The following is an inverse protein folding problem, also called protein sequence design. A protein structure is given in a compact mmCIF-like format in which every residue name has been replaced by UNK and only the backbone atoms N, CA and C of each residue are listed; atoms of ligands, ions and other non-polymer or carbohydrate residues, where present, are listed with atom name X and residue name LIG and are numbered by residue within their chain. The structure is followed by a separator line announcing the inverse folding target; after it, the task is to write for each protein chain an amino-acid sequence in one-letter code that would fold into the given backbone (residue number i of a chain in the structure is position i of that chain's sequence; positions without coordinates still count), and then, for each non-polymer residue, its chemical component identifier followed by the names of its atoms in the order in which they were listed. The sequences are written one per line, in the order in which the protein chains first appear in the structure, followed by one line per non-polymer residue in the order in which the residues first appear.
data_IF_131490679154
#
_entry.id   IF_131490679154
#
_cell.length_a   1.000
_cell.length_b   1.000
_cell.length_c   1.000
_cell.angle_alpha   90.00
_cell.angle_beta   90.00
_cell.angle_gamma   90.00
#
_symmetry.space_group_name_H-M   'P 1'
#
loop_
_entity.id
_entity.type
_entity.pdbx_description
1 polymer ?
#
# COMPACT_ATOMS: atom_id res chain seq x y z
N UNK A 1 -9.95 -12.13 -11.65
CA UNK A 1 -10.04 -10.61 -11.53
C UNK A 1 -9.87 -10.51 -9.78
N UNK A 2 -8.98 -9.26 -9.94
CA UNK A 2 -8.94 -8.86 -8.31
C UNK A 2 -9.69 -7.87 -7.66
N UNK A 3 -10.35 -7.27 -6.91
CA UNK A 3 -11.07 -6.33 -6.46
C UNK A 3 -10.32 -5.47 -5.71
N UNK A 4 -9.80 -4.66 -6.07
CA UNK A 4 -9.54 -3.21 -5.73
C UNK A 4 -10.18 -2.29 -4.79
N UNK A 5 -11.17 -2.47 -3.83
CA UNK A 5 -11.84 -2.31 -3.35
C UNK A 5 -10.83 -1.17 -2.59
N UNK A 6 -9.89 -1.89 -1.60
CA UNK A 6 -9.16 -1.43 -0.96
C UNK A 6 -7.80 -2.20 -0.69
N UNK A 7 -6.76 -1.08 -1.09
CA UNK A 7 -5.38 -1.63 -1.38
C UNK A 7 -4.35 -0.90 -0.76
N UNK A 8 -3.12 -1.39 -0.36
CA UNK A 8 -1.97 -1.41 0.52
C UNK A 8 -0.86 -0.33 -0.34
N UNK A 9 -0.31 0.70 -0.35
CA UNK A 9 0.17 1.38 -1.24
C UNK A 9 1.70 0.64 -1.43
N UNK A 10 2.39 0.93 -2.64
CA UNK A 10 4.04 0.63 -2.38
C UNK A 10 4.83 1.60 -1.73
N UNK A 11 5.04 1.16 -0.41
CA UNK A 11 6.44 2.09 0.50
C UNK A 11 7.43 1.54 0.75
N UNK A 12 8.48 1.85 0.29
CA UNK A 12 9.88 1.90 -0.09
C UNK A 12 10.33 1.64 1.58
N UNK A 13 11.50 0.08 1.95
CA UNK A 13 11.60 -0.35 3.53
C UNK A 13 10.57 -0.55 4.51
N UNK A 14 8.72 -0.42 3.68
CA UNK A 14 7.95 -0.83 4.66
C UNK A 14 7.47 -2.04 3.93
N UNK A 15 7.11 -1.72 2.68
CA UNK A 15 6.29 -2.89 2.14
C UNK A 15 6.68 -4.42 1.95
N UNK A 16 7.78 -4.67 2.52
CA UNK A 16 8.64 -6.09 1.98
C UNK A 16 7.74 -6.78 2.48
N UNK A 17 8.51 -8.79 1.98
CA UNK A 17 7.68 -9.19 2.54
C UNK A 17 6.80 -10.01 3.63
N UNK A 18 7.52 -9.18 4.63
CA UNK A 18 7.53 -9.51 6.14
C UNK A 18 6.40 -8.56 6.63
N UNK A 19 6.17 -7.36 5.95
CA UNK A 19 5.10 -6.41 6.64
C UNK A 19 4.15 -6.78 5.66
N UNK A 20 4.15 -7.65 4.54
CA UNK A 20 2.91 -8.07 3.32
C UNK A 20 2.27 -8.99 3.99
N UNK A 21 3.01 -9.96 4.99
CA UNK A 21 2.68 -11.01 5.67
C UNK A 21 1.87 -11.09 6.57
N UNK A 22 2.65 -9.92 7.30
CA UNK A 22 1.94 -9.51 9.13
C UNK A 22 0.28 -8.80 8.41
N UNK A 23 0.74 -8.19 7.63
CA UNK A 23 -0.93 -7.49 6.77
C UNK A 23 -1.68 -8.49 6.77
N UNK A 24 -1.63 -9.51 5.69
CA UNK A 24 -2.42 -10.37 5.88
C UNK A 24 -3.37 -11.39 6.77
N UNK A 25 -1.98 -11.65 7.42
CA UNK A 25 -2.87 -12.22 8.99
C UNK A 25 -4.69 -11.37 9.57
N UNK A 26 -4.08 -9.86 9.39
CA UNK A 26 -4.93 -8.92 9.78
C UNK A 26 -5.94 -8.63 8.56
N UNK A 27 -6.03 -8.69 7.13
CA UNK A 27 -7.04 -8.95 6.26
C UNK A 27 -6.55 -9.12 4.94
N UNK A 28 -7.68 -10.23 4.74
CA UNK A 28 -7.52 -11.33 3.57
C UNK A 28 -8.23 -10.97 2.10
N UNK A 29 -8.44 -9.77 2.20
CA UNK A 29 -9.10 -9.45 0.57
C UNK A 29 -8.33 -8.14 0.10
N UNK A 30 -7.72 -6.87 1.02
CA UNK A 30 -6.98 -5.88 1.05
C UNK A 30 -6.05 -6.70 -0.39
N UNK A 31 -5.79 -5.42 -1.31
CA UNK A 31 -4.61 -5.81 -2.75
C UNK A 31 -3.57 -5.51 -1.81
N UNK A 32 -2.71 -5.67 -1.83
CA UNK A 32 -1.35 -5.69 -1.45
C UNK A 32 -0.14 -5.48 -2.79
N UNK A 33 0.82 -4.64 -2.15
CA UNK A 33 1.70 -3.91 -3.10
C UNK A 33 3.23 -4.23 -2.52
N UNK A 34 4.14 -4.26 -3.22
CA UNK A 34 5.54 -4.70 -3.28
C UNK A 34 6.01 -3.46 -2.60
N UNK A 35 7.04 -3.33 -2.21
CA UNK A 35 8.51 -1.97 -2.65
C UNK A 35 8.39 -1.71 -4.28
N UNK A 36 8.65 -0.66 -4.24
CA UNK A 36 9.03 -0.13 -6.15
C UNK A 36 10.57 -1.15 -6.09
N UNK A 37 10.21 -2.03 -6.86
CA UNK A 37 11.40 -2.95 -7.59
C UNK A 37 11.98 -2.08 -9.10
N UNK A 38 13.21 -1.70 -9.37
CA UNK A 38 13.36 -1.42 -10.11
C UNK A 38 13.77 -2.23 -11.37
N UNK A 39 13.76 -1.92 -12.98
CA UNK A 39 14.31 -3.09 -13.97
C UNK A 39 15.71 -3.90 -13.35
N UNK A 40 16.02 -2.70 -13.44
CA UNK A 40 18.05 -2.93 -13.50
C UNK A 40 17.89 -3.84 -12.02
N UNK A 41 17.38 -3.82 -10.80
CA UNK A 41 17.53 -4.84 -10.03
C UNK A 41 17.15 -6.42 -10.69
N UNK A 42 15.86 -6.63 -11.12
CA UNK A 42 15.33 -7.49 -11.60
C UNK A 42 15.91 -8.23 -12.83
N UNK A 43 16.69 -7.51 -14.10
CA UNK A 43 17.30 -8.15 -14.76
C UNK A 43 18.52 -8.13 -14.29
N UNK A 44 19.58 -7.58 -13.25
CA UNK A 44 20.90 -8.00 -13.07
C UNK A 44 21.41 -8.17 -11.54
N UNK A 45 20.05 -8.57 -10.96
CA UNK A 45 20.19 -8.98 -9.13
C UNK A 45 19.65 -9.94 -9.00
N UNK A 46 19.91 -10.60 -7.61
CA UNK A 46 19.25 -11.62 -6.99
C UNK A 46 17.81 -11.32 -7.27
N UNK A 47 17.12 -12.08 -7.95
CA UNK A 47 15.33 -12.10 -8.37
C UNK A 47 15.10 -12.63 -7.24
N UNK A 48 15.23 -13.45 -6.40
CA UNK A 48 14.72 -14.15 -5.36
C UNK A 48 14.34 -13.33 -4.21
N UNK A 49 15.41 -12.38 -4.12
CA UNK A 49 15.54 -11.05 -2.91
C UNK A 49 13.97 -10.10 -3.35
N UNK A 50 14.24 -9.81 -4.76
CA UNK A 50 13.19 -8.73 -4.45
C UNK A 50 11.52 -9.28 -5.10
N UNK A 51 11.69 -10.73 -5.49
CA UNK A 51 9.98 -11.15 -6.06
C UNK A 51 10.07 -12.06 -4.82
N UNK A 52 10.16 -12.65 -4.00
CA UNK A 52 9.78 -13.96 -2.91
C UNK A 52 8.87 -12.81 -2.09
N UNK A 53 7.58 -14.16 -2.14
CA UNK A 53 6.52 -13.46 -1.16
C UNK A 53 6.41 -15.11 -0.49
N UNK A 54 5.37 -14.99 0.43
CA UNK A 54 4.81 -16.31 1.11
C UNK A 54 3.02 -16.32 0.04
N UNK A 55 2.89 -17.66 -0.13
CA UNK A 55 1.68 -17.97 -1.12
C UNK A 55 0.25 -17.36 -0.66
N UNK A 56 0.05 -16.99 0.94
CA UNK A 56 -0.66 -16.34 1.90
C UNK A 56 -1.13 -14.68 1.40
N UNK A 57 0.15 -14.17 0.86
CA UNK A 57 0.06 -12.70 0.67
C UNK A 57 -0.77 -11.89 -0.27
N UNK A 58 -1.86 -13.23 -1.30
CA UNK A 58 -2.42 -12.80 -2.09
C UNK A 58 -3.78 -12.50 -1.89
N UNK A 59 -4.36 -11.24 -2.61
CA UNK A 59 -4.20 -10.69 -3.73
C UNK A 59 -2.98 -9.90 -3.67
N UNK A 60 -1.58 -9.55 -4.83
CA UNK A 60 -0.51 -8.89 -4.40
C UNK A 60 0.28 -8.60 -5.83
N UNK A 61 0.48 -7.26 -5.62
CA UNK A 61 0.80 -6.77 -6.75
C UNK A 61 2.47 -6.77 -6.97
N UNK A 62 2.98 -6.59 -8.00
CA UNK A 62 4.66 -6.39 -8.01
C UNK A 62 4.69 -4.56 -8.53
N UNK A 63 5.11 -3.95 -8.18
CA UNK A 63 5.48 -2.37 -8.71
C UNK A 63 7.07 -2.43 -9.02
N UNK A 64 7.25 -1.95 -10.07
CA UNK A 64 7.98 -1.89 -11.08
C UNK A 64 8.55 -0.47 -11.42
N UNK A 65 9.84 -0.01 -11.29
CA UNK A 65 10.48 1.41 -11.70
C UNK A 65 11.20 1.20 -13.16
N UNK A 66 10.89 1.98 -13.63
CA UNK A 66 11.83 2.16 -15.39
C UNK A 66 10.78 2.96 -16.40
N UNK A 67 11.69 3.09 -17.60
CA UNK A 67 11.10 3.69 -18.48
C UNK A 67 11.60 3.29 -19.74
N UNK A 68 12.45 1.97 -19.45
CA UNK A 68 12.55 0.83 -20.90
C UNK A 68 10.97 0.24 -21.27
N UNK A 69 10.80 0.50 -22.26
CA UNK A 69 9.47 -0.40 -23.12
C UNK A 69 9.63 -1.67 -22.66
N UNK A 70 11.15 -2.83 -22.94
CA UNK A 70 11.72 -3.57 -23.04
C UNK A 70 11.98 -4.44 -22.17
N UNK A 71 12.50 -3.50 -21.41
CA UNK A 71 13.09 -3.77 -19.98
C UNK A 71 11.98 -4.36 -19.14
N UNK A 72 10.73 -3.44 -19.04
CA UNK A 72 9.83 -3.16 -18.52
C UNK A 72 8.51 -4.65 -19.08
N UNK A 73 8.55 -5.27 -20.14
CA UNK A 73 8.05 -6.12 -20.34
C UNK A 73 8.58 -7.78 -19.91
N UNK A 74 9.85 -7.72 -19.81
CA UNK A 74 11.11 -8.28 -19.00
C UNK A 74 10.25 -9.06 -17.79
N UNK A 75 10.86 -7.57 -17.14
CA UNK A 75 10.28 -7.67 -15.43
C UNK A 75 8.80 -7.98 -15.86
N UNK A 76 7.74 -7.39 -16.49
CA UNK A 76 6.39 -8.12 -16.18
C UNK A 76 6.10 -9.76 -16.51
N UNK A 77 6.93 -10.14 -17.44
CA UNK A 77 7.08 -11.51 -17.65
C UNK A 77 7.27 -12.19 -16.36
N UNK A 78 8.79 -11.99 -15.58
CA UNK A 78 8.86 -12.50 -14.69
C UNK A 78 8.64 -12.51 -13.07
N UNK A 79 7.27 -11.09 -12.90
CA UNK A 79 6.39 -11.20 -12.42
C UNK A 79 5.35 -12.16 -12.24
N UNK A 80 5.05 -12.16 -13.65
CA UNK A 80 4.14 -13.10 -13.56
C UNK A 80 4.32 -14.24 -14.18
N UNK A 81 5.51 -14.86 -14.06
CA UNK A 81 5.84 -16.62 -13.69
C UNK A 81 6.10 -16.33 -12.27
N UNK A 82 6.61 -15.52 -11.30
CA UNK A 82 6.42 -15.62 -10.04
C UNK A 82 5.66 -15.83 -9.25
N UNK A 83 4.10 -15.58 -9.89
CA UNK A 83 2.97 -15.81 -9.74
C UNK A 83 2.25 -14.17 -8.97
N UNK A 84 2.78 -13.19 -9.11
CA UNK A 84 1.99 -11.90 -8.94
C UNK A 84 0.62 -12.13 -9.38
N UNK A 85 -0.28 -11.53 -9.22
CA UNK A 85 -1.76 -11.42 -9.61
C UNK A 85 -1.77 -9.92 -10.49
N UNK A 86 -0.83 -8.84 -10.72
CA UNK A 86 -0.66 -7.55 -10.70
C UNK A 86 0.51 -7.06 -11.14
N UNK A 87 0.95 -6.23 -12.37
CA UNK A 87 2.19 -5.43 -12.30
C UNK A 87 1.79 -4.15 -12.48
N UNK A 88 2.17 -3.07 -11.74
CA UNK A 88 2.06 -2.06 -11.33
C UNK A 88 3.31 -1.12 -11.60
N UNK A 89 3.28 -0.35 -12.60
CA UNK A 89 3.85 0.75 -12.98
C UNK A 89 4.12 2.03 -12.09
N UNK A 90 5.39 2.56 -11.33
CA UNK A 90 5.64 3.15 -10.38
C UNK A 90 5.79 4.97 -11.74
N UNK A 91 4.44 5.55 -11.86
CA UNK A 91 4.71 6.89 -12.54
C UNK A 91 4.51 8.11 -11.04
N UNK A 92 5.01 8.10 -10.15
CA UNK A 92 4.52 8.67 -8.99
C UNK A 92 5.36 9.30 -7.75
N UNK A 93 6.61 8.59 -7.81
CA UNK A 93 7.82 8.68 -7.08
C UNK A 93 8.63 9.78 -7.49
N UNK A 94 8.37 10.97 -6.54
CA UNK A 94 9.46 12.03 -7.19
C UNK A 94 11.07 12.18 -6.31
N UNK A 95 11.88 10.95 -5.47
CA UNK A 95 12.90 10.84 -5.22
C UNK A 95 14.05 11.25 -6.25
N UNK A 96 15.07 11.52 -5.73
CA UNK A 96 15.96 12.41 -6.23
C UNK A 96 17.07 10.57 -7.74
N UNK A 97 17.02 9.77 -6.72
CA UNK A 97 17.29 8.51 -7.06
C UNK A 97 16.19 8.16 -8.55
N UNK A 98 15.27 8.32 -8.27
CA UNK A 98 14.44 7.71 -9.03
C UNK A 98 14.18 8.86 -10.25
N UNK A 99 14.70 9.99 -10.09
CA UNK A 99 14.80 10.64 -11.49
C UNK A 99 15.73 10.70 -12.30
N UNK A 100 16.56 10.75 -11.48
CA UNK A 100 18.12 10.37 -11.84
C UNK A 100 18.09 9.13 -12.87
N UNK A 101 17.44 8.06 -12.86
CA UNK A 101 17.50 7.69 -13.34
C UNK A 101 15.73 6.97 -14.13
N UNK A 102 15.07 8.52 -14.53
CA UNK A 102 14.40 8.85 -15.55
C UNK A 102 13.54 8.24 -15.27
N UNK A 103 12.80 7.88 -14.31
CA UNK A 103 11.69 7.31 -14.02
C UNK A 103 10.74 7.74 -12.94
N UNK A 104 9.18 7.13 -12.66
CA UNK A 104 8.90 8.08 -11.76
C UNK A 104 8.12 9.00 -11.79
N UNK A 105 7.94 9.61 -11.36
CA UNK A 105 6.89 11.16 -11.15
C UNK A 105 7.41 12.10 -12.37
N UNK A 106 8.69 12.10 -12.89
CA UNK A 106 8.62 12.93 -14.02
C UNK A 106 8.32 12.22 -15.44
N UNK A 107 8.48 10.77 -15.41
CA UNK A 107 7.52 10.69 -16.25
C UNK A 107 6.05 10.86 -16.45
N UNK A 108 5.23 11.50 -15.74
CA UNK A 108 4.23 12.05 -16.61
C UNK A 108 4.04 13.07 -17.12
N UNK A 109 5.04 13.79 -17.54
CA UNK A 109 5.63 15.17 -18.55
C UNK A 109 5.79 14.23 -20.01
N UNK A 110 5.73 12.89 -19.75
CA UNK A 110 6.20 11.84 -21.02
C UNK A 110 4.98 10.77 -21.31
N UNK A 111 3.79 11.46 -21.70
CA UNK A 111 2.77 10.01 -21.32
C UNK A 111 3.26 8.99 -22.34
N UNK A 112 3.23 9.31 -23.81
CA UNK A 112 3.99 8.33 -24.85
C UNK A 112 4.53 7.46 -24.08
N UNK A 113 5.84 7.63 -23.22
CA UNK A 113 7.00 6.63 -23.32
C UNK A 113 6.30 6.16 -22.02
N UNK A 114 4.84 6.08 -21.27
CA UNK A 114 4.47 5.55 -20.10
C UNK A 114 3.29 5.01 -21.06
N UNK A 115 2.45 5.42 -22.11
CA UNK A 115 2.36 4.38 -23.09
C UNK A 115 3.10 2.95 -23.93
N UNK A 116 3.91 3.59 -24.31
CA UNK A 116 4.76 2.37 -25.07
C UNK A 116 5.23 1.41 -23.95
N UNK A 117 5.49 1.94 -22.56
CA UNK A 117 5.71 1.02 -21.54
C UNK A 117 5.03 0.28 -20.81
N UNK A 118 3.85 0.74 -20.64
CA UNK A 118 2.44 -0.06 -20.77
C UNK A 118 1.85 -0.97 -21.67
N UNK A 119 1.77 -0.39 -22.77
CA UNK A 119 1.84 -1.38 -24.41
C UNK A 119 2.63 -2.41 -24.60
N UNK A 120 4.41 -2.71 -24.04
CA UNK A 120 4.85 -3.76 -24.03
C UNK A 120 4.60 -4.17 -22.59
N UNK A 121 4.54 -4.36 -21.70
CA UNK A 121 4.01 -4.80 -20.65
C UNK A 121 3.02 -5.64 -20.38
N UNK A 122 1.78 -4.93 -21.25
CA UNK A 122 0.40 -5.87 -21.63
C UNK A 122 0.82 -6.95 -22.66
N UNK A 123 1.30 -6.40 -23.62
CA UNK A 123 1.56 -7.59 -24.81
C UNK A 123 2.28 -8.48 -24.50
N UNK A 124 3.01 -8.82 -23.31
CA UNK A 124 3.57 -9.68 -22.53
C UNK A 124 2.97 -10.70 -21.75
N UNK A 125 2.20 -10.19 -20.79
CA UNK A 125 1.58 -10.94 -19.54
C UNK A 125 0.13 -10.96 -20.12
N UNK A 126 -0.27 -11.34 -19.37
CA UNK A 126 -1.93 -12.17 -19.37
C UNK A 126 -2.61 -11.16 -18.09
N UNK A 127 -2.24 -11.07 -17.10
CA UNK A 127 -2.41 -10.60 -15.81
C UNK A 127 -2.49 -8.97 -15.82
N UNK A 128 -3.30 -8.21 -14.99
CA UNK A 128 -3.18 -6.66 -15.31
C UNK A 128 -2.41 -5.94 -15.00
N UNK A 129 -1.58 -5.05 -15.95
CA UNK A 129 -1.56 -3.80 -16.06
C UNK A 129 -1.92 -2.93 -15.34
N UNK A 130 -1.38 -1.69 -14.37
CA UNK A 130 -2.13 -0.76 -13.87
C UNK A 130 -0.79 0.32 -13.69
N UNK A 131 -1.29 1.47 -13.72
CA UNK A 131 -0.32 2.87 -13.47
C UNK A 131 -0.52 3.78 -12.31
N UNK A 132 0.10 3.78 -11.20
CA UNK A 132 0.16 4.49 -10.04
C UNK A 132 0.82 6.04 -10.29
N UNK A 133 0.12 6.91 -10.27
CA UNK A 133 0.87 8.66 -10.34
C UNK A 133 -0.02 9.29 -9.74
N UNK A 134 0.34 10.65 -10.04
CA UNK A 134 -0.02 12.02 -8.70
C UNK A 134 -0.92 12.71 -10.15
N UNK A 135 -1.45 13.64 -9.39
CA UNK A 135 -2.48 14.65 -10.31
C UNK A 135 -1.88 15.59 -11.03
N UNK A 136 -0.35 15.62 -10.64
CA UNK A 136 0.87 16.56 -12.03
C UNK A 136 1.80 16.49 -11.09
N UNK A 137 2.98 17.25 -11.75
CA UNK A 137 4.38 17.48 -11.30
C UNK A 137 5.00 18.87 -11.77
N UNK A 138 5.72 19.44 -10.81
CA UNK A 138 5.92 21.01 -10.87
C UNK A 138 5.00 21.88 -11.16
N UNK A 139 5.29 22.86 -12.34
CA UNK A 139 3.76 23.95 -13.21
C UNK A 139 3.06 22.88 -13.87
N UNK A 140 3.51 21.05 -14.49
CA UNK A 140 2.23 20.61 -15.36
C UNK A 140 1.05 20.05 -14.37
N UNK A 141 0.50 20.72 -13.58
CA UNK A 141 -0.58 20.27 -12.75
C UNK A 141 -2.14 20.85 -13.15
N UNK A 142 -2.35 21.15 -14.56
CA UNK A 142 -3.56 21.74 -14.75
C UNK A 142 -4.34 20.08 -14.71
N UNK A 143 -5.88 20.64 -15.10
CA UNK A 143 -6.41 19.44 -15.45
C UNK A 143 -6.75 19.03 -16.80
N UNK A 144 -6.49 19.18 -17.49
CA UNK A 144 -6.26 19.04 -18.84
C UNK A 144 -4.96 18.37 -19.30
N UNK A 145 -3.97 18.27 -18.55
CA UNK A 145 -2.72 18.14 -18.41
C UNK A 145 -2.70 16.58 -17.83
N UNK A 146 -3.70 16.16 -16.98
CA UNK A 146 -3.76 14.60 -16.06
C UNK A 146 -4.86 14.38 -17.01
N UNK A 147 -5.60 14.72 -17.75
CA UNK A 147 -6.79 14.08 -18.65
C UNK A 147 -5.80 13.23 -20.03
N UNK A 148 -4.95 15.06 -20.53
CA UNK A 148 -4.06 14.25 -21.42
C UNK A 148 -2.96 12.88 -21.07
N UNK A 149 -2.87 12.97 -19.56
CA UNK A 149 -2.00 12.18 -19.37
C UNK A 149 -2.47 10.33 -19.19
N UNK A 150 -3.74 10.35 -18.61
CA UNK A 150 -4.46 9.35 -18.22
C UNK A 150 -5.57 8.70 -19.43
N UNK A 151 -5.94 10.09 -20.81
CA UNK A 151 -6.08 9.49 -21.76
C UNK A 151 -5.25 8.82 -23.03
N UNK A 152 -3.73 9.17 -22.95
CA UNK A 152 -2.39 8.75 -23.74
C UNK A 152 -2.37 7.47 -22.83
N UNK A 153 -2.65 7.51 -21.91
CA UNK A 153 -1.99 5.92 -20.72
C UNK A 153 -3.16 4.81 -21.48
N UNK A 154 -4.44 5.07 -21.14
CA UNK A 154 -5.71 4.54 -21.32
C UNK A 154 -5.52 3.92 -22.89
N UNK A 155 -5.24 4.84 -23.86
CA UNK A 155 -5.40 4.36 -25.69
C UNK A 155 -4.27 3.78 -25.66
N UNK A 156 -3.05 3.35 -24.96
CA UNK A 156 -2.38 2.24 -24.65
C UNK A 156 -2.68 0.77 -24.05
N UNK A 157 -4.21 1.24 -23.56
CA UNK A 157 -4.22 0.10 -22.87
C UNK A 157 -4.87 -0.55 -21.46
N UNK A 158 -4.10 0.56 -20.76
CA UNK A 158 -4.30 1.17 -18.94
C UNK A 158 -5.61 0.93 -18.59
N UNK A 159 -6.09 0.08 -18.08
CA UNK A 159 -7.63 0.27 -17.41
C UNK A 159 -7.74 0.87 -16.08
N UNK A 160 -6.75 0.63 -15.18
CA UNK A 160 -6.39 0.77 -13.47
C UNK A 160 -5.45 1.94 -13.18
N UNK A 161 -5.61 2.84 -12.82
CA UNK A 161 -5.55 4.16 -12.11
C UNK A 161 -5.13 4.02 -10.61
N UNK A 162 -3.98 4.08 -10.20
CA UNK A 162 -4.05 4.88 -8.89
C UNK A 162 -2.76 6.20 -8.31
N UNK A 163 -4.52 6.79 -8.19
CA UNK A 163 -3.89 8.16 -8.39
C UNK A 163 -3.93 9.01 -6.63
N UNK A 164 -2.37 9.38 -6.84
CA UNK A 164 -2.00 10.19 -5.63
C UNK A 164 -2.84 11.42 -5.26
N UNK A 165 -3.72 12.03 -4.79
CA UNK A 165 -4.09 13.27 -4.84
C UNK A 165 -3.77 14.50 -4.38
N UNK A 166 -1.97 14.57 -4.72
CA UNK A 166 -1.10 15.17 -4.68
C UNK A 166 -0.17 15.23 -5.58
N UNK A 167 0.11 16.99 -6.49
CA UNK A 167 1.18 17.20 -7.24
C UNK A 167 2.27 16.49 -6.32
N UNK A 168 3.37 16.72 -7.67
CA UNK A 168 4.98 16.36 -7.29
C UNK A 168 5.68 17.27 -7.29
N UNK A 169 6.43 17.80 -6.46
CA UNK A 169 7.75 18.80 -6.74
C UNK A 169 8.83 17.91 -7.09
N UNK A 170 9.38 18.11 -7.83
CA UNK A 170 10.60 17.12 -8.94
C UNK A 170 12.21 17.96 -7.78
N UNK A 171 12.15 19.12 -7.60
CA UNK A 171 12.89 19.87 -6.54
C UNK A 171 12.70 20.24 -5.81
N UNK A 172 13.18 20.43 -4.39
CA UNK A 172 13.13 21.30 -3.49
C UNK A 172 12.35 20.78 -2.39
N UNK A 173 11.88 19.74 -2.48
CA UNK A 173 10.92 19.18 -1.34
C UNK A 173 11.53 17.93 -1.32
N UNK A 174 12.16 17.25 -0.30
CA UNK A 174 12.21 15.51 -0.04
C UNK A 174 10.59 14.44 -0.19
N UNK A 175 11.24 13.41 -0.61
CA UNK A 175 9.72 12.24 -0.80
C UNK A 175 9.21 12.57 0.68
N UNK A 176 9.10 13.13 1.52
CA UNK A 176 8.70 12.82 2.77
C UNK A 176 7.74 14.23 2.63
N UNK A 177 8.39 15.24 2.17
CA UNK A 177 8.05 16.61 2.18
C UNK A 177 6.91 16.88 1.03
N UNK A 178 7.04 15.81 -0.20
CA UNK A 178 6.18 15.72 -1.27
C UNK A 178 4.98 14.83 -0.77
N UNK A 179 4.45 14.38 0.42
CA UNK A 179 3.49 13.84 1.15
C UNK A 179 2.64 14.68 1.88
N UNK A 180 3.31 15.41 1.97
CA UNK A 180 2.80 16.24 3.24
C UNK A 180 2.50 17.63 2.57
N UNK A 181 3.02 18.72 2.29
CA UNK A 181 3.13 20.17 1.78
C UNK A 181 2.11 20.23 0.48
N UNK A 182 2.15 19.57 -0.69
CA UNK A 182 1.61 19.91 -1.85
C UNK A 182 0.12 19.35 -0.77
N UNK A 183 -1.06 20.11 -1.64
CA UNK A 183 -2.17 20.08 -0.70
C UNK A 183 -2.93 18.79 -1.36
N UNK A 184 -4.07 18.32 -0.66
CA UNK A 184 -4.71 17.19 -1.30
C UNK A 184 -5.56 17.86 -2.32
N UNK A 185 -6.35 17.46 -3.09
CA UNK A 185 -7.30 17.53 -4.60
C UNK A 185 -7.64 16.00 -4.46
N UNK A 186 -8.78 15.87 -3.39
CA UNK A 186 -9.67 14.83 -3.92
C UNK A 186 -10.67 15.13 -4.84
N UNK A 187 -11.59 16.03 -5.28
CA UNK A 187 -11.86 16.63 -6.12
C UNK A 187 -11.68 16.67 -7.75
N UNK A 188 -10.65 16.72 -8.01
CA UNK A 188 -9.56 16.44 -9.24
C UNK A 188 -9.42 14.65 -9.33
N UNK A 189 -9.46 13.71 -8.25
CA UNK A 189 -9.63 12.68 -8.56
C UNK A 189 -10.86 12.15 -8.85
N UNK A 190 -12.02 12.87 -8.20
CA UNK A 190 -13.55 12.60 -8.40
C UNK A 190 -13.64 12.98 -9.93
N UNK A 191 -13.56 14.48 -10.54
CA UNK A 191 -13.67 14.51 -11.69
C UNK A 191 -12.94 13.95 -12.87
N UNK A 192 -11.74 13.29 -12.54
CA UNK A 192 -11.07 12.04 -13.41
C UNK A 192 -11.86 10.97 -13.72
N UNK A 193 -12.73 10.13 -12.93
CA UNK A 193 -13.72 9.48 -12.54
C UNK A 193 -14.70 9.36 -13.14
N UNK A 194 -16.21 10.57 -13.14
CA UNK A 194 -16.57 11.18 -13.93
C UNK A 194 -16.33 11.57 -15.50
N UNK A 195 -14.82 12.32 -15.83
CA UNK A 195 -14.64 12.10 -16.84
C UNK A 195 -14.44 11.09 -18.10
N UNK A 196 -13.41 9.50 -16.60
CA UNK A 196 -13.40 8.23 -17.31
C UNK A 196 -14.22 7.35 -16.77
N UNK A 197 -15.42 7.10 -16.99
CA UNK A 197 -16.29 6.06 -16.01
C UNK A 197 -15.53 4.75 -16.92
N UNK A 198 -15.27 4.70 -17.55
CA UNK A 198 -14.99 3.26 -17.57
C UNK A 198 -13.84 2.85 -17.97
N UNK A 199 -12.81 3.46 -16.96
CA UNK A 199 -11.76 3.04 -16.16
C UNK A 199 -11.65 2.74 -14.80
N UNK A 200 -10.73 2.07 -14.28
CA UNK A 200 -10.60 2.01 -12.33
C UNK A 200 -9.97 2.78 -12.15
N UNK A 201 -10.68 3.63 -11.51
CA UNK A 201 -9.62 4.76 -10.60
C UNK A 201 -9.93 4.43 -9.08
N UNK A 202 -8.67 4.62 -8.53
CA UNK A 202 -8.29 3.95 -7.26
C UNK A 202 -7.87 5.73 -6.27
N UNK A 203 -8.11 5.72 -5.32
CA UNK A 203 -7.87 7.28 -5.14
C UNK A 203 -6.78 6.92 -3.61
N UNK A 204 -5.60 7.39 -3.79
CA UNK A 204 -4.73 7.55 -2.96
C UNK A 204 -4.11 9.02 -2.04
N UNK A 205 -4.07 9.40 -0.85
CA UNK A 205 -3.51 10.00 -0.15
C UNK A 205 -4.07 10.54 1.35
N UNK A 206 -3.69 10.68 2.15
CA UNK A 206 -4.12 11.17 3.55
C UNK A 206 -5.43 10.46 4.10
N UNK A 207 -5.85 9.21 3.70
CA UNK A 207 -6.82 8.32 4.29
C UNK A 207 -5.95 7.86 5.59
N UNK A 208 -7.04 7.79 6.15
CA UNK A 208 -6.73 7.69 7.99
C UNK A 208 -7.56 6.43 9.04
N UNK A 209 -9.06 6.35 8.27
CA UNK A 209 -9.82 5.48 8.65
C UNK A 209 -11.05 4.97 7.64
N UNK A 210 -11.62 4.16 8.26
CA UNK A 210 -12.58 3.33 6.88
C UNK A 210 -13.51 4.18 6.98
N UNK A 211 -13.72 5.24 7.59
CA UNK A 211 -15.24 5.98 7.17
C UNK A 211 -14.67 6.56 5.84
N UNK A 212 -13.36 7.11 6.06
CA UNK A 212 -13.13 7.65 4.92
C UNK A 212 -12.95 7.04 3.42
N UNK A 213 -12.42 6.30 3.82
CA UNK A 213 -12.54 4.83 3.13
C UNK A 213 -13.66 4.67 2.37
N UNK A 214 -15.02 4.72 3.07
CA UNK A 214 -16.63 4.65 2.24
C UNK A 214 -16.63 5.62 1.88
N UNK A 215 -16.74 6.72 2.41
CA UNK A 215 -16.96 7.88 1.75
C UNK A 215 -16.10 8.12 0.09
N UNK A 216 -14.59 7.90 -0.04
CA UNK A 216 -14.39 7.61 -1.39
C UNK A 216 -14.70 6.87 -2.40
N UNK A 217 -15.77 5.98 -1.62
CA UNK A 217 -15.67 4.49 -2.64
C UNK A 217 -17.03 4.78 -3.14
N UNK A 218 -17.72 5.75 -2.36
CA UNK A 218 -19.00 6.86 -3.59
C UNK A 218 -18.53 7.42 -4.44
N UNK A 219 -17.42 8.14 -4.64
CA UNK A 219 -16.91 8.62 -6.31
C UNK A 219 -16.09 8.16 -6.62
N UNK A 220 -15.09 6.95 -6.52
CA UNK A 220 -13.97 6.00 -6.99
C UNK A 220 -14.32 4.84 -6.87
N UNK A 221 -13.69 3.86 -7.99
CA UNK A 221 -13.87 2.45 -7.95
C UNK A 221 -13.15 1.76 -6.73
N UNK A 222 -11.82 2.49 -5.95
CA UNK A 222 -11.22 1.86 -4.60
C UNK A 222 -10.19 3.17 -4.21
N UNK A 223 -9.33 2.42 -3.60
CA UNK A 223 -9.25 3.40 -2.04
C UNK A 223 -7.51 2.93 -2.06
N UNK A 224 -6.29 3.35 -1.94
CA UNK A 224 -5.19 2.96 -1.24
C UNK A 224 -4.81 3.71 -0.32
N UNK A 225 -5.05 3.47 0.74
CA UNK A 225 -4.19 3.36 2.06
C UNK A 225 -2.54 3.47 2.22
N UNK A 226 -1.33 4.21 2.69
CA UNK A 226 -0.38 4.29 2.39
C UNK A 226 0.01 4.06 4.18
N UNK A 227 0.83 5.49 4.39
CA UNK A 227 1.45 5.19 6.03
C UNK A 227 0.87 4.54 7.00
N UNK A 228 -0.54 5.07 6.93
CA UNK A 228 -1.79 4.47 8.06
C UNK A 228 -1.61 3.01 7.98
N UNK A 229 -1.35 2.68 7.55
CA UNK A 229 -1.50 0.91 7.34
C UNK A 229 -0.44 0.28 7.85
N UNK A 230 0.87 1.27 7.80
CA UNK A 230 1.98 0.94 8.19
C UNK A 230 1.84 1.26 9.58
N UNK A 231 1.68 2.46 10.37
CA UNK A 231 1.87 3.34 11.29
C UNK A 231 0.48 2.64 12.32
N UNK A 232 -0.23 2.10 12.00
CA UNK A 232 -1.60 1.44 12.55
C UNK A 232 -2.27 0.84 11.72
N UNK A 233 -1.73 -0.56 11.73
CA UNK A 233 -2.02 -1.25 10.73
C UNK A 233 -3.42 -2.65 11.42
N UNK A 234 -3.90 -2.14 12.73
CA UNK A 234 -5.47 -2.05 13.35
C UNK A 234 -6.40 -2.10 12.53
N UNK A 235 -6.28 -0.32 11.37
CA UNK A 235 -6.98 0.30 10.39
C UNK A 235 -7.63 -1.18 10.18
N UNK A 236 -7.29 -2.08 9.34
CA UNK A 236 -7.35 -3.33 8.49
C UNK A 236 -7.99 -4.23 8.84
N UNK A 237 -8.80 -4.19 10.07
CA UNK A 237 -9.24 -5.14 10.90
C UNK A 237 -10.41 -5.45 11.03
N UNK A 238 -11.44 -4.15 10.23
CA UNK A 238 -12.78 -4.39 10.27
C UNK A 238 -12.86 -4.29 8.69
N UNK A 239 -12.15 -4.32 7.78
CA UNK A 239 -12.06 -4.12 6.25
C UNK A 239 -12.65 -5.03 5.44
N UNK A 240 -12.03 -6.21 5.88
CA UNK A 240 -13.29 -7.65 5.03
C UNK A 240 -14.39 -7.74 5.51
N UNK A 241 -14.87 -7.18 6.63
CA UNK A 241 -16.10 -6.84 6.77
C UNK A 241 -16.90 -5.92 5.96
N UNK A 242 -16.18 -4.62 6.39
CA UNK A 242 -16.64 -3.14 5.64
C UNK A 242 -16.81 -2.69 4.78
N UNK A 243 -15.56 -2.90 3.96
CA UNK A 243 -15.80 -2.59 2.48
C UNK A 243 -15.56 -3.66 1.39
N UNK A 244 -15.60 -5.24 2.08
CA UNK A 244 -15.43 -6.57 1.16
C UNK A 244 -17.07 -7.21 0.91
N UNK A 245 -17.75 -6.93 2.41
CA UNK A 245 -18.68 -7.58 3.37
C UNK A 245 -18.63 -9.11 3.00
N UNK A 246 -17.80 -9.49 3.70
CA UNK A 246 -17.28 -11.12 4.57
C UNK A 246 -17.65 -10.77 5.58
N UNK A 247 -18.59 -12.11 5.83
CA UNK A 247 -18.92 -12.16 7.66
C UNK A 247 -18.29 -13.40 8.01
N UNK A 248 -17.07 -12.49 9.22
CA UNK A 248 -16.49 -13.78 9.99
C UNK A 248 -15.68 -12.93 11.41
N UNK A 249 -15.56 -13.60 12.02
CA UNK A 249 -15.02 -13.00 13.30
C UNK A 249 -13.07 -11.90 12.94
N UNK A 250 -13.70 -11.21 13.17
CA UNK A 250 -12.30 -10.24 13.84
C UNK A 250 -11.14 -11.10 14.64
N UNK A 251 -9.97 -11.86 13.91
CA UNK A 251 -9.08 -11.71 15.18
C UNK A 251 -8.97 -10.79 16.06
N UNK A 252 -8.31 -10.98 17.23
CA UNK A 252 -7.91 -9.88 18.29
C UNK A 252 -6.50 -10.22 17.70
N UNK A 253 -5.73 -8.87 18.23
CA UNK A 253 -4.21 -7.82 18.27
C UNK A 253 -3.51 -9.45 18.49
N UNK A 254 -3.62 -9.73 20.07
CA UNK A 254 -3.01 -11.39 20.72
C UNK A 254 -2.84 -12.37 19.26
N UNK A 255 -4.23 -12.52 18.69
CA UNK A 255 -4.19 -13.99 18.04
C UNK A 255 -3.28 -13.60 15.92
N UNK A 256 -3.58 -12.32 16.24
CA UNK A 256 -2.51 -11.67 14.92
C UNK A 256 -1.02 -12.40 15.68
N UNK A 257 -0.63 -11.69 16.85
CA UNK A 257 0.57 -11.65 17.17
C UNK A 257 0.98 -13.41 17.01
N UNK A 258 0.24 -14.69 17.57
CA UNK A 258 0.18 -16.17 17.79
C UNK A 258 -0.09 -16.45 16.42
N UNK A 259 -0.52 -15.68 15.30
CA UNK A 259 -0.35 -16.32 14.02
C UNK A 259 0.73 -16.04 13.56
N UNK A 260 1.38 -14.81 13.77
CA UNK A 260 2.84 -14.37 12.95
C UNK A 260 4.07 -15.46 13.40
N UNK A 261 3.83 -16.04 14.67
CA UNK A 261 4.37 -16.94 15.05
C UNK A 261 5.63 -18.23 14.44
N UNK A 262 4.51 -18.90 13.67
CA UNK A 262 4.83 -19.96 12.78
C UNK A 262 6.19 -19.32 11.54
N UNK A 263 5.47 -18.11 11.17
CA UNK A 263 6.41 -17.50 10.31
C UNK A 263 7.64 -17.13 10.84
N UNK A 264 7.62 -16.73 11.90
CA UNK A 264 8.73 -16.36 12.38
C UNK A 264 9.65 -17.03 13.03
N UNK A 265 9.43 -18.06 12.92
CA UNK A 265 10.07 -19.32 13.46
C UNK A 265 10.90 -20.05 12.06
N UNK A 266 9.69 -20.51 11.18
CA UNK A 266 10.55 -20.22 9.68
C UNK A 266 11.44 -19.60 9.19
N UNK A 267 11.03 -18.22 9.13
CA UNK A 267 12.22 -17.46 8.74
C UNK A 267 13.81 -17.56 9.92
N UNK A 268 13.29 -17.86 10.87
CA UNK A 268 14.53 -17.72 12.01
C UNK A 268 15.40 -19.05 11.37
N UNK A 269 14.76 -20.15 11.10
CA UNK A 269 15.33 -21.24 10.95
C UNK A 269 16.55 -21.37 9.15
N UNK A 270 15.70 -19.88 8.82
CA UNK A 270 16.39 -19.58 7.76
C UNK A 270 17.89 -18.88 8.00
N UNK A 271 17.57 -18.60 8.86
CA UNK A 271 18.91 -17.68 9.60
C UNK A 271 18.25 -15.95 9.08
N UNK A 272 17.24 -15.68 9.28
CA UNK A 272 16.53 -14.49 9.01
C UNK A 272 16.79 -13.71 10.44
N UNK A 273 17.10 -12.61 10.64
CA UNK A 273 16.65 -11.84 12.04
C UNK A 273 16.09 -11.95 12.38
N UNK A 274 15.10 -11.76 13.58
CA UNK A 274 13.61 -11.60 13.88
C UNK A 274 13.25 -9.89 14.10
N UNK A 275 14.82 -8.89 14.01
CA UNK A 275 14.12 -7.71 13.74
C UNK A 275 13.44 -7.57 12.19
N UNK A 276 13.99 -8.24 10.97
CA UNK A 276 13.00 -8.37 9.82
C UNK A 276 11.98 -8.02 9.49
N UNK A 277 11.27 -8.53 11.18
CA UNK A 277 9.78 -9.18 10.89
C UNK A 277 9.20 -8.30 12.37
N UNK A 278 9.93 -8.44 13.23
CA UNK A 278 9.13 -7.69 14.27
C UNK A 278 9.16 -5.62 14.39
N UNK A 279 10.36 -5.13 13.36
CA UNK A 279 10.01 -3.76 12.97
C UNK A 279 8.83 -3.62 12.38
N UNK A 280 7.94 -3.80 11.41
CA UNK A 280 6.71 -3.97 10.74
C UNK A 280 5.21 -4.18 11.59
N UNK A 281 5.65 -5.04 12.93
CA UNK A 281 5.02 -4.94 14.32
C UNK A 281 4.48 -4.22 14.81
N UNK A 282 5.35 -3.14 15.31
CA UNK A 282 5.28 -2.40 16.25
C UNK A 282 4.12 -1.31 16.54
N UNK A 283 3.44 -1.40 15.19
CA UNK A 283 1.71 -0.26 15.45
C UNK A 283 0.72 -1.19 15.66
N UNK A 284 1.16 -2.78 15.61
CA UNK A 284 -0.46 -3.73 16.67
C UNK A 284 -1.42 -2.83 17.20
N UNK A 285 -0.38 -2.70 18.12
CA UNK A 285 -1.22 -2.27 19.38
C UNK A 285 -1.43 -0.54 19.50
N UNK A 286 -1.32 0.05 18.46
CA UNK A 286 -1.80 1.43 18.35
C UNK A 286 -2.60 1.96 19.19
N UNK A 287 -2.56 2.74 20.29
CA UNK A 287 -3.46 3.59 21.24
C UNK A 287 -4.30 2.36 22.05
N UNK A 288 -3.47 1.19 22.00
CA UNK A 288 -3.86 0.43 23.66
C UNK A 288 -2.77 0.60 24.60
N UNK A 289 -3.50 0.35 26.37
CA UNK A 289 -2.86 0.30 27.13
C UNK A 289 -1.86 -0.48 27.52
N UNK A 290 -0.36 -0.37 27.05
CA UNK A 290 0.82 -1.22 27.25
C UNK A 290 1.09 -1.03 26.13
N UNK A 291 0.67 -0.57 24.87
CA UNK A 291 1.52 0.11 23.55
C UNK A 291 2.78 0.11 23.63
N UNK A 292 3.37 0.86 24.31
CA UNK A 292 4.60 1.69 24.47
C UNK A 292 5.48 0.20 25.33
N UNK A 293 5.27 -0.26 26.06
CA UNK A 293 5.72 -1.78 26.54
C UNK A 293 6.01 -2.38 25.42
N UNK A 294 4.80 -2.33 24.58
CA UNK A 294 5.29 -3.60 24.02
C UNK A 294 6.18 -3.33 23.10
N UNK A 295 6.32 -1.98 21.63
CA UNK A 295 7.26 -1.55 20.67
C UNK A 295 8.40 -1.58 21.71
N UNK A 296 8.69 -1.04 22.98
CA UNK A 296 10.03 -0.95 23.32
C UNK A 296 10.88 -2.69 23.68
N UNK A 297 9.87 -3.47 24.28
CA UNK A 297 10.15 -4.88 24.39
C UNK A 297 10.62 -5.76 22.83
N UNK A 298 9.87 -4.98 22.30
CA UNK A 298 10.19 -5.40 20.58
C UNK A 298 11.39 -4.50 20.37
N UNK A 299 11.56 -3.94 19.97
CA UNK A 299 12.50 -2.88 19.84
C UNK A 299 14.13 -3.20 20.53
N UNK A 300 13.63 -3.22 22.00
CA UNK A 300 15.22 -3.78 22.67
C UNK A 300 15.91 -5.10 22.75
N UNK A 301 14.28 -6.30 22.67
CA UNK A 301 14.76 -7.76 22.41
C UNK A 301 15.17 -7.42 20.78
N UNK A 302 14.42 -7.68 20.16
CA UNK A 302 14.64 -8.30 19.25
C UNK A 302 16.38 -8.40 17.91
N UNK A 303 17.51 -7.38 18.88
CA UNK A 303 18.56 -7.16 18.80
C UNK A 303 19.51 -8.38 19.24
N UNK A 304 19.35 -8.59 20.12
CA UNK A 304 19.71 -9.65 21.02
C UNK A 304 20.16 -11.23 20.67
N UNK A 305 21.59 -11.68 20.83
CA UNK A 305 21.70 -12.41 19.78
C UNK A 305 20.94 -14.09 20.28
N UNK A 306 20.11 -13.56 21.19
CA UNK A 306 19.23 -15.02 22.03
C UNK A 306 17.81 -14.71 21.54
N UNK A 307 17.27 -13.64 20.74
CA UNK A 307 16.32 -13.34 20.41
C UNK A 307 15.65 -14.60 19.65
N UNK A 308 14.26 -15.03 20.20
CA UNK A 308 13.32 -15.92 19.57
C UNK A 308 12.50 -15.68 19.24
N UNK A 309 11.33 -16.47 18.64
CA UNK A 309 10.07 -16.28 18.33
C UNK A 309 9.04 -15.44 19.52
N UNK A 310 9.37 -16.54 20.83
CA UNK A 310 8.92 -16.20 21.96
C UNK A 310 9.01 -14.59 22.38
N UNK A 311 9.89 -13.59 22.37
CA UNK A 311 9.82 -12.36 22.01
C UNK A 311 8.47 -12.10 22.13
N UNK A 312 7.21 -12.01 20.75
CA UNK A 312 6.44 -11.81 20.21
C UNK A 312 5.56 -12.22 21.51
N UNK A 313 5.38 -13.44 21.93
CA UNK A 313 4.38 -14.08 22.94
C UNK A 313 4.48 -12.67 24.44
N UNK A 314 5.97 -12.93 25.14
CA UNK A 314 6.36 -11.67 26.23
C UNK A 314 5.82 -10.06 26.11
N UNK A 315 6.13 -9.88 24.65
CA UNK A 315 5.79 -8.63 24.00
C UNK A 315 4.53 -7.88 24.41
N UNK A 316 3.86 -9.34 23.72
CA UNK A 316 1.78 -9.06 23.58
C UNK A 316 1.73 -9.00 24.79
N UNK A 317 2.26 -9.88 26.05
CA UNK A 317 1.71 -10.20 27.58
C UNK A 317 1.66 -8.93 28.19
N UNK A 318 2.63 -7.76 27.68
CA UNK A 318 2.56 -6.31 28.28
C UNK A 318 1.48 -5.66 27.93
N UNK A 319 0.47 -6.18 27.25
CA UNK A 319 -0.83 -5.18 26.48
C UNK A 319 -2.07 -6.22 27.08
N UNK A 320 -2.66 -5.28 27.92
CA UNK A 320 -4.28 -5.92 28.66
C UNK A 320 -4.86 -6.38 27.19
N UNK A 321 -5.54 -7.72 26.81
CA UNK A 321 -6.74 -7.82 26.27
C UNK A 321 -7.84 -7.33 26.53
N UNK A 322 -8.85 -6.38 25.95
CA UNK A 322 -9.37 -5.78 25.74
C UNK A 322 -10.51 -6.97 25.17
N UNK A 323 -11.34 -7.68 25.59
CA UNK A 323 -12.27 -8.46 25.33
C UNK A 323 -12.90 -7.02 24.72
N UNK A 324 -14.05 -7.11 23.55
CA UNK A 324 -14.61 -6.58 22.98
C UNK A 324 -16.28 -6.75 23.17
N UNK A 325 -16.76 -6.40 24.52
CA UNK A 325 -17.72 -6.79 24.98
C UNK A 325 -18.64 -5.54 23.46
N UNK A 326 -19.06 -6.36 22.79
CA UNK A 326 -20.45 -5.52 21.93
C UNK A 326 -21.32 -4.80 22.63
N UNK A 327 -21.43 -3.72 22.21
CA UNK A 327 -22.45 -3.44 22.99
C UNK A 327 -22.46 -1.75 24.25
N UNK A 328 -22.15 -0.96 23.62
CA UNK A 328 -23.16 0.46 24.51
C UNK A 328 -23.44 1.46 23.34
N UNK A 329 -24.42 1.93 23.39
CA UNK A 329 -24.72 2.97 22.11
C UNK A 329 -24.40 3.96 22.82
N UNK A 330 -23.71 4.96 21.90
CA UNK A 330 -23.13 6.38 22.65
C UNK A 330 -24.29 6.84 23.48
N UNK A 331 -24.85 7.14 24.02
CA UNK A 331 -25.46 8.61 25.09
C UNK A 331 -25.61 9.79 24.35
N UNK A 332 -26.26 10.05 23.16
CA UNK A 332 -26.76 11.41 22.73
C UNK A 332 -26.75 12.44 24.21
N UNK A 333 -26.11 13.21 24.64
CA UNK A 333 -26.47 14.26 26.07
C UNK A 333 -27.53 15.34 25.10
N UNK A 334 -28.73 14.96 25.60
CA UNK A 334 -29.60 16.14 25.47
C UNK A 334 -29.04 17.78 25.79
N UNK A 335 -28.97 18.57 24.76
CA UNK A 335 -28.85 19.86 25.21
C UNK A 335 -30.10 20.29 26.31
N UNK A 336 -29.97 21.18 27.41
CA UNK A 336 -31.55 21.75 28.05
C UNK A 336 -32.06 22.59 27.30
N UNK A 337 -33.05 22.60 26.98
CA UNK A 337 -34.36 23.68 26.62
C UNK A 337 -34.43 24.47 27.59
N UNK A 338 -33.58 25.50 27.28
CA UNK A 338 -34.02 26.66 28.02
C UNK A 338 -35.70 27.76 28.03
N UNK A 339 -36.05 27.30 28.54
CA UNK A 339 -37.78 28.38 28.51
C UNK A 339 -37.36 29.79 29.01
N UNK A 340 -37.25 30.41 28.06
CA UNK A 340 -37.98 31.50 28.46
C UNK A 340 -38.52 32.65 26.92
#
# INVERSE_FOLDING_TARGET
MIVRRLCIAPMLDWTDRYCRYFLRLISKHVVLYTEMVTTGALLHGNRARFLDFDPTEHPLALQLGGSDPQALAECAKLGSHWGYDEINLNVGCPSDRVQSGRFGACLMMTPRVVGDCVKAMRDSVTIDVTVKHRIGVDERDSYQELCDFVGTVSDAGCRTFIVHARKAWLQGLSPKQNREIPPLSYGTVHNLKLDFPDLEIIINGGITNLDQVGEQLKQVDGVMIGREAYHNPWILAEADRLIFGQSGSTLTRHQVVESLIPFVEHELSKGTPINRVTRHILGLFQGQPGARKWRRKLSEGSHLATADSGLLRRAAAQVLEVTNRCGKPHHTSRLPVSSQ
#
